data_IF_742832415830
#
_entry.id   IF_742832415830
#
_cell.length_a   1.000
_cell.length_b   1.000
_cell.length_c   1.000
_cell.angle_alpha   90.00
_cell.angle_beta   90.00
_cell.angle_gamma   90.00
#
_symmetry.space_group_name_H-M   'P 1'
#
loop_
_entity.id
_entity.type
_entity.pdbx_description
1 polymer ?
#
# COMPACT_ATOMS: atom_id res chain seq x y z
N UNK A 1 10.71 -37.38 -7.02
CA UNK A 1 10.38 -38.12 -6.29
C UNK A 1 9.47 -36.44 -5.84
N UNK A 2 8.17 -36.60 -5.62
CA UNK A 2 7.24 -35.57 -5.53
C UNK A 2 7.29 -34.44 -4.28
N UNK A 3 7.99 -32.81 -4.82
CA UNK A 3 8.02 -32.17 -3.79
C UNK A 3 6.77 -31.80 -3.40
N UNK A 4 6.63 -31.37 -1.99
CA UNK A 4 5.41 -31.49 -1.25
C UNK A 4 4.31 -30.10 -1.60
N UNK A 5 2.69 -30.59 -2.10
CA UNK A 5 1.72 -29.89 -1.96
C UNK A 5 0.88 -30.27 -0.85
N UNK A 6 0.40 -29.78 0.29
CA UNK A 6 -0.26 -30.62 1.23
C UNK A 6 -1.92 -30.59 0.80
N UNK A 7 -2.33 -30.14 -0.29
CA UNK A 7 -3.69 -29.45 -0.49
C UNK A 7 -4.13 -30.69 -0.81
N UNK A 8 -4.19 -31.94 -1.25
CA UNK A 8 -4.17 -33.14 -1.41
C UNK A 8 -4.90 -33.17 -2.96
N UNK A 9 -4.60 -32.17 -4.21
CA UNK A 9 -4.63 -31.92 -5.44
C UNK A 9 -4.09 -32.75 -6.12
N UNK A 10 -4.60 -34.03 -7.00
CA UNK A 10 -3.95 -34.60 -8.00
C UNK A 10 -3.92 -33.99 -9.13
N UNK A 11 -2.50 -33.21 -9.76
CA UNK A 11 -2.08 -32.38 -10.86
C UNK A 11 -1.01 -33.22 -11.59
N UNK A 12 -1.04 -32.81 -12.95
CA UNK A 12 -0.40 -33.59 -13.73
C UNK A 12 0.98 -33.48 -13.49
N UNK A 13 2.03 -33.87 -14.82
CA UNK A 13 3.11 -33.88 -14.66
C UNK A 13 3.65 -32.46 -15.79
N UNK A 14 4.00 -31.37 -15.26
CA UNK A 14 4.28 -30.36 -16.34
C UNK A 14 3.25 -28.56 -15.83
N UNK A 15 2.90 -29.50 -14.76
CA UNK A 15 2.01 -28.14 -14.08
C UNK A 15 3.03 -27.38 -13.02
N UNK A 16 2.93 -25.68 -13.67
CA UNK A 16 3.97 -25.09 -12.52
C UNK A 16 3.32 -24.54 -11.44
N UNK A 17 2.41 -24.49 -11.08
CA UNK A 17 1.01 -24.27 -9.87
C UNK A 17 0.00 -25.65 -9.87
N UNK A 18 0.05 -25.64 -8.67
CA UNK A 18 -1.54 -26.63 -8.35
C UNK A 18 -2.60 -26.30 -8.94
N UNK A 19 -3.78 -27.02 -9.63
CA UNK A 19 -5.13 -26.39 -10.04
C UNK A 19 -6.04 -26.26 -8.59
N UNK A 20 -5.38 -26.27 -7.69
CA UNK A 20 -6.22 -26.74 -6.39
C UNK A 20 -6.30 -25.71 -5.31
N UNK A 21 -4.77 -25.20 -5.05
CA UNK A 21 -4.96 -24.41 -4.32
C UNK A 21 -3.87 -23.38 -4.69
N UNK A 22 -3.14 -23.30 -5.75
CA UNK A 22 -2.58 -22.17 -6.67
C UNK A 22 -0.82 -22.70 -5.87
N UNK A 23 -0.63 -23.52 -4.82
CA UNK A 23 1.00 -23.24 -4.62
C UNK A 23 1.76 -23.51 -5.84
N UNK A 24 3.00 -22.86 -6.00
CA UNK A 24 4.20 -23.28 -6.64
C UNK A 24 4.37 -24.68 -6.48
N UNK A 25 4.48 -25.89 -7.80
CA UNK A 25 4.76 -27.09 -7.59
C UNK A 25 6.87 -27.24 -8.60
N UNK A 26 7.09 -26.12 -8.93
CA UNK A 26 8.55 -26.18 -8.89
C UNK A 26 9.76 -24.59 -8.53
N UNK A 27 10.85 -24.80 -7.96
CA UNK A 27 10.92 -23.56 -7.40
C UNK A 27 11.61 -22.78 -8.75
N UNK A 28 10.52 -22.14 -9.35
CA UNK A 28 10.66 -21.04 -10.42
C UNK A 28 12.20 -20.15 -9.59
N UNK A 29 13.15 -19.95 -9.69
CA UNK A 29 14.23 -19.26 -10.02
C UNK A 29 13.62 -17.67 -10.68
N UNK A 30 13.22 -17.03 -10.19
CA UNK A 30 13.23 -15.65 -10.88
C UNK A 30 15.02 -15.57 -11.03
N UNK A 31 15.02 -15.49 -12.50
CA UNK A 31 16.33 -14.54 -12.90
C UNK A 31 15.86 -13.33 -13.33
N UNK A 32 15.80 -12.47 -11.89
CA UNK A 32 15.94 -11.31 -12.59
C UNK A 32 17.76 -10.91 -12.57
N UNK A 33 17.93 -10.67 -13.74
CA UNK A 33 19.13 -10.12 -13.36
C UNK A 33 20.24 -10.43 -13.17
N UNK A 34 20.48 -12.40 -13.43
CA UNK A 34 21.36 -13.17 -13.05
C UNK A 34 22.30 -13.11 -11.76
N UNK A 35 21.67 -12.60 -11.06
CA UNK A 35 22.15 -12.77 -9.44
C UNK A 35 21.83 -14.12 -8.96
N UNK A 36 22.33 -14.84 -8.83
CA UNK A 36 22.09 -15.95 -7.89
C UNK A 36 22.05 -15.73 -6.52
N UNK A 37 21.00 -16.66 -5.99
CA UNK A 37 21.14 -16.10 -4.73
C UNK A 37 22.18 -16.70 -3.69
N UNK A 38 22.93 -17.60 -4.27
CA UNK A 38 24.52 -17.51 -3.81
C UNK A 38 25.33 -16.74 -3.65
N UNK A 39 25.53 -15.41 -4.79
CA UNK A 39 26.22 -14.30 -4.89
C UNK A 39 26.37 -13.20 -4.33
N UNK A 40 25.23 -13.11 -3.56
CA UNK A 40 24.64 -12.07 -2.81
C UNK A 40 25.61 -11.71 -1.99
N UNK A 41 26.11 -10.63 -1.66
CA UNK A 41 27.07 -10.21 -0.15
C UNK A 41 26.00 -10.01 0.99
N UNK A 42 26.57 -10.44 2.37
CA UNK A 42 25.77 -10.88 3.22
C UNK A 42 24.40 -9.50 3.66
N UNK A 43 25.38 -8.43 3.77
CA UNK A 43 24.69 -6.97 3.81
C UNK A 43 23.78 -6.69 2.66
N UNK A 44 23.84 -7.24 1.94
CA UNK A 44 22.84 -7.46 0.17
C UNK A 44 21.82 -7.68 0.55
N UNK A 45 21.97 -9.21 1.27
CA UNK A 45 20.75 -10.17 1.14
C UNK A 45 20.07 -9.46 2.21
N UNK A 46 20.35 -8.76 3.55
CA UNK A 46 19.80 -8.31 4.27
C UNK A 46 18.84 -7.54 4.01
N UNK A 47 19.52 -6.48 2.91
CA UNK A 47 18.78 -5.17 2.38
C UNK A 47 17.60 -6.05 1.81
N UNK A 48 17.44 -6.95 0.99
CA UNK A 48 16.90 -7.50 -0.17
C UNK A 48 15.74 -8.18 0.65
N UNK A 49 16.00 -9.39 2.22
CA UNK A 49 14.79 -9.52 2.69
C UNK A 49 14.06 -8.18 3.50
N UNK A 50 14.82 -7.37 3.93
CA UNK A 50 14.13 -5.90 4.63
C UNK A 50 13.49 -5.22 3.96
N UNK A 51 13.67 -5.14 2.66
CA UNK A 51 12.73 -4.63 1.24
C UNK A 51 11.67 -5.51 1.27
N UNK A 52 11.91 -7.08 1.22
CA UNK A 52 10.88 -8.04 0.70
C UNK A 52 9.66 -8.14 1.97
N UNK A 53 10.10 -7.89 3.21
CA UNK A 53 9.28 -8.00 4.76
C UNK A 53 8.73 -6.21 3.84
N UNK A 54 9.11 -5.59 3.48
CA UNK A 54 8.53 -4.00 3.40
C UNK A 54 7.34 -4.02 2.31
N UNK A 55 7.45 -5.40 1.44
CA UNK A 55 6.51 -5.05 -0.15
C UNK A 55 5.43 -6.31 0.61
N UNK A 56 5.68 -7.14 1.30
CA UNK A 56 4.71 -8.16 1.77
C UNK A 56 3.51 -7.20 2.57
N UNK A 57 3.78 -6.14 2.77
CA UNK A 57 2.52 -5.79 3.88
C UNK A 57 2.34 -6.45 5.46
N UNK A 58 1.90 -5.12 5.88
CA UNK A 58 1.44 -5.68 7.66
C UNK A 58 0.03 -5.49 7.37
N UNK A 59 -0.59 -6.37 8.67
CA UNK A 59 -1.87 -6.08 8.92
C UNK A 59 -1.57 -5.21 10.47
N UNK A 60 -2.17 -4.19 10.37
CA UNK A 60 -1.80 -3.61 11.40
C UNK A 60 -3.51 -2.48 11.60
N UNK A 61 -3.82 -2.37 13.14
CA UNK A 61 -4.89 -1.63 13.62
C UNK A 61 -4.40 -0.38 13.02
N UNK A 62 -5.17 0.58 12.71
CA UNK A 62 -5.26 1.86 12.50
C UNK A 62 -6.53 2.71 12.25
N UNK A 63 -6.26 3.89 13.39
CA UNK A 63 -7.76 4.91 12.77
C UNK A 63 -7.59 5.37 11.52
N UNK A 64 -8.84 5.49 11.28
CA UNK A 64 -9.21 6.05 9.48
C UNK A 64 -9.56 7.64 10.01
N UNK A 65 -9.78 9.11 9.86
CA UNK A 65 -9.64 9.97 10.27
C UNK A 65 -10.57 10.72 8.61
N UNK A 66 -11.77 10.80 8.27
CA UNK A 66 -12.50 12.09 7.61
C UNK A 66 -12.97 13.18 8.28
N UNK A 67 -12.65 14.33 7.49
CA UNK A 67 -12.74 15.79 7.82
C UNK A 67 -12.87 16.54 6.74
N UNK A 68 -14.23 17.27 7.09
CA UNK A 68 -14.96 18.29 5.66
C UNK A 68 -15.35 19.44 6.33
N UNK A 69 -15.16 20.33 5.25
CA UNK A 69 -15.67 22.25 5.68
C UNK A 69 -17.25 21.93 5.69
N UNK A 70 -18.13 22.35 6.84
CA UNK A 70 -19.12 22.51 7.03
C UNK A 70 -19.67 23.47 6.40
N UNK A 71 -20.87 23.32 5.47
CA UNK A 71 -21.74 24.61 4.36
C UNK A 71 -20.46 24.46 3.20
N UNK A 72 -19.94 24.12 3.01
CA UNK A 72 -18.82 24.40 1.35
C UNK A 72 -19.70 24.27 0.48
N UNK A 73 -20.84 23.15 -0.26
CA UNK A 73 -21.54 22.88 -1.03
C UNK A 73 -21.93 24.92 -1.42
N UNK A 74 -22.52 25.57 0.01
CA UNK A 74 -23.02 26.94 -0.31
C UNK A 74 -21.97 28.29 -0.07
N UNK A 75 -20.64 27.66 0.49
CA UNK A 75 -20.10 28.81 0.11
C UNK A 75 -19.21 28.62 -1.54
N UNK A 76 -19.32 27.55 -2.18
CA UNK A 76 -18.50 27.24 -3.46
C UNK A 76 -19.41 27.04 -4.46
N UNK A 77 -20.93 27.79 -4.22
CA UNK A 77 -21.49 27.11 -5.45
C UNK A 77 -21.45 27.77 -6.40
N UNK A 78 -21.10 29.41 -6.52
CA UNK A 78 -21.59 30.72 -7.45
C UNK A 78 -20.12 31.14 -7.69
N UNK A 79 -18.91 30.00 -7.04
CA UNK A 79 -17.45 30.56 -7.38
C UNK A 79 -16.58 29.73 -8.68
N UNK A 80 -16.25 30.83 -8.93
CA UNK A 80 -14.75 30.18 -10.17
C UNK A 80 -14.20 29.44 -9.23
N UNK A 81 -13.75 27.96 -9.77
CA UNK A 81 -12.73 27.22 -8.86
C UNK A 81 -11.72 27.50 -8.96
N UNK A 82 -11.16 28.55 -9.15
CA UNK A 82 -9.88 29.44 -8.82
C UNK A 82 -10.14 30.34 -7.27
N UNK A 83 -11.51 31.05 -7.42
CA UNK A 83 -11.60 31.50 -6.04
C UNK A 83 -12.11 30.59 -5.16
N UNK A 84 -12.67 29.64 -5.55
CA UNK A 84 -12.63 28.36 -4.47
C UNK A 84 -11.30 27.79 -3.75
N UNK A 85 -10.62 27.70 -4.87
CA UNK A 85 -9.49 26.45 -4.51
C UNK A 85 -8.54 28.00 -3.23
N UNK A 86 -8.84 29.32 -3.99
CA UNK A 86 -8.38 30.57 -2.82
C UNK A 86 -8.75 30.22 -1.31
N UNK A 87 -10.14 29.75 -1.22
CA UNK A 87 -10.55 29.68 0.22
C UNK A 87 -9.96 28.20 1.01
N UNK A 88 -10.74 27.54 -0.19
CA UNK A 88 -10.24 25.99 0.22
C UNK A 88 -9.01 25.24 0.82
N UNK A 89 -7.80 25.95 0.11
CA UNK A 89 -6.43 25.74 0.38
C UNK A 89 -5.53 26.05 1.67
N UNK A 90 -6.03 27.18 2.51
CA UNK A 90 -5.48 27.25 3.75
C UNK A 90 -6.16 26.75 4.63
N UNK A 91 -7.45 26.37 4.61
CA UNK A 91 -8.72 25.68 5.46
C UNK A 91 -7.69 24.02 5.64
N UNK A 92 -7.64 23.06 3.99
CA UNK A 92 -6.87 22.35 4.25
C UNK A 92 -5.47 22.30 4.53
N UNK A 93 -4.63 22.96 4.35
CA UNK A 93 -3.61 23.22 4.59
C UNK A 93 -3.26 22.84 6.34
N UNK A 94 -4.30 23.77 7.23
CA UNK A 94 -4.33 23.82 8.32
C UNK A 94 -4.85 22.26 8.92
N UNK A 95 -5.95 21.62 8.24
CA UNK A 95 -5.98 20.34 8.61
C UNK A 95 -5.55 19.35 8.29
N UNK A 96 -4.08 19.32 7.82
CA UNK A 96 -3.33 18.82 7.39
C UNK A 96 -1.72 18.98 8.53
N UNK A 97 -1.75 20.44 8.71
CA UNK A 97 -0.86 20.77 9.69
C UNK A 97 -1.21 20.03 11.37
N UNK A 98 -2.51 19.85 11.65
CA UNK A 98 -3.41 19.23 12.59
C UNK A 98 -2.76 17.77 12.56
N UNK A 99 -3.37 17.01 11.66
CA UNK A 99 -2.83 15.71 11.19
C UNK A 99 -1.60 15.35 11.53
N UNK A 100 -0.46 16.14 10.79
CA UNK A 100 0.58 15.82 10.93
C UNK A 100 1.57 15.90 12.25
N UNK A 101 0.66 17.17 13.20
CA UNK A 101 0.85 17.74 14.23
C UNK A 101 0.80 16.55 15.67
N UNK A 102 -0.50 15.91 14.84
CA UNK A 102 -0.65 14.50 16.18
C UNK A 102 0.20 12.95 15.48
N UNK A 103 0.99 12.91 14.47
CA UNK A 103 1.85 12.02 13.85
C UNK A 103 0.95 11.37 13.18
N UNK A 104 -0.01 11.72 12.58
CA UNK A 104 -1.15 11.26 11.48
C UNK A 104 -0.12 11.20 10.33
N UNK A 105 -0.96 10.52 9.13
CA UNK A 105 -0.52 10.92 8.00
C UNK A 105 -1.88 11.32 7.04
N UNK A 106 -1.75 12.22 6.02
CA UNK A 106 -2.80 12.77 5.14
C UNK A 106 -2.60 11.81 3.78
N UNK A 107 -3.48 10.56 3.77
CA UNK A 107 -3.40 9.82 2.82
C UNK A 107 -4.35 10.33 1.11
N UNK A 108 -5.34 11.36 1.68
CA UNK A 108 -6.11 11.64 0.19
C UNK A 108 -6.90 12.88 0.90
N UNK A 109 -6.89 14.19 -0.08
CA UNK A 109 -7.23 15.26 -0.30
C UNK A 109 -8.51 14.84 -0.96
N UNK A 110 -9.50 15.26 -0.65
CA UNK A 110 -11.02 15.50 -1.37
C UNK A 110 -12.59 16.61 -1.27
N UNK A 111 -12.26 16.75 -2.48
CA UNK A 111 -12.90 18.76 -2.75
C UNK A 111 -12.39 19.31 -1.41
N UNK A 112 -13.29 20.03 -0.40
CA UNK A 112 -13.32 20.24 0.78
C UNK A 112 -12.69 19.94 2.01
N UNK A 113 -12.37 18.37 2.14
CA UNK A 113 -11.78 17.40 2.83
C UNK A 113 -10.66 16.91 3.06
N UNK A 114 -10.46 16.34 3.72
CA UNK A 114 -8.83 14.91 4.10
C UNK A 114 -9.15 13.52 4.64
N UNK A 115 -8.80 12.79 4.17
CA UNK A 115 -8.64 11.08 4.74
C UNK A 115 -6.80 11.29 5.65
N UNK A 116 -7.60 10.82 6.40
CA UNK A 116 -5.94 10.77 7.53
C UNK A 116 -5.77 9.31 8.11
N UNK A 117 -5.00 8.88 8.21
CA UNK A 117 -4.31 7.76 8.88
C UNK A 117 -4.01 7.69 10.01
N UNK A 118 -3.58 7.15 11.13
CA UNK A 118 -2.85 7.14 12.26
C UNK A 118 -2.69 5.77 12.74
N UNK A 119 -1.72 5.91 13.19
CA UNK A 119 -1.12 4.45 13.33
C UNK A 119 -0.82 3.39 12.15
N UNK A 120 -0.68 3.91 11.04
CA UNK A 120 -0.28 3.15 9.59
C UNK A 120 1.37 2.84 9.77
#
# INVERSE_FOLDING_TARGET
MAEDCSCGFAGEPGERFCGGCGAPRSAWRLDIGGVSAASVPVHLAEKIASSRRALEGERKQVTVLFADLKGSMELLADRDPEEARAILDPVLERMMAAVHRFEGTVNQVMGDGIMALFGA
#
